data_IF_495803959907
#
_entry.id   IF_495803959907
#
_cell.length_a   1.000
_cell.length_b   1.000
_cell.length_c   1.000
_cell.angle_alpha   90.00
_cell.angle_beta   90.00
_cell.angle_gamma   90.00
#
_symmetry.space_group_name_H-M   'P 1'
#
loop_
_entity.id
_entity.type
_entity.pdbx_description
1 polymer ?
#
# COMPACT_ATOMS: atom_id res chain seq x y z
N UNK A 1 6.92 12.33 -8.40
CA UNK A 1 7.18 11.27 -7.58
C UNK A 1 7.42 11.75 -5.85
N UNK A 2 6.79 12.63 -5.12
CA UNK A 2 7.14 12.96 -3.89
C UNK A 2 5.40 13.07 -2.87
N UNK A 3 4.92 11.68 -2.86
CA UNK A 3 3.61 11.82 -2.13
C UNK A 3 4.07 11.54 -0.38
N UNK A 4 4.02 12.59 0.20
CA UNK A 4 3.73 12.65 1.89
C UNK A 4 3.15 11.21 2.15
N UNK A 5 3.66 10.74 3.66
CA UNK A 5 3.20 10.01 4.25
C UNK A 5 1.71 10.40 4.46
N UNK A 6 1.08 11.63 4.79
CA UNK A 6 -0.01 12.05 5.13
C UNK A 6 -1.04 11.47 3.72
N UNK A 7 -0.48 11.98 2.40
CA UNK A 7 -1.10 11.39 0.93
C UNK A 7 -1.34 10.14 0.78
N UNK A 8 -0.28 9.53 1.66
CA UNK A 8 0.28 7.68 1.17
C UNK A 8 -1.07 6.79 1.95
N UNK A 9 -1.14 7.77 3.31
CA UNK A 9 -1.93 7.24 4.03
C UNK A 9 -3.54 7.09 4.12
N UNK A 10 -4.04 8.47 3.10
CA UNK A 10 -5.39 9.25 3.01
C UNK A 10 -5.19 8.38 1.83
N UNK A 11 -4.72 8.19 0.88
CA UNK A 11 -5.10 7.06 -0.74
C UNK A 11 -4.86 5.44 0.08
N UNK A 12 -4.51 4.87 0.85
CA UNK A 12 -4.65 3.70 2.00
C UNK A 12 -6.05 3.30 2.11
N UNK A 13 -6.39 4.41 3.14
CA UNK A 13 -7.29 4.55 3.67
C UNK A 13 -8.79 4.00 2.34
N UNK A 14 -8.91 5.05 1.51
CA UNK A 14 -9.59 5.00 0.59
C UNK A 14 -10.26 3.63 -0.28
N UNK A 15 -8.38 3.49 -0.70
CA UNK A 15 -8.51 2.18 -1.60
C UNK A 15 -9.09 1.02 -0.15
N UNK A 16 -8.57 0.93 0.85
CA UNK A 16 -8.83 -0.18 1.40
C UNK A 16 -10.54 -0.31 1.87
N UNK A 17 -11.18 1.16 1.92
CA UNK A 17 -12.53 0.57 2.19
C UNK A 17 -13.43 0.09 0.84
N UNK A 18 -12.48 0.66 -0.20
CA UNK A 18 -13.23 0.27 -1.68
C UNK A 18 -12.67 -1.02 -1.77
N UNK A 19 -11.85 -1.84 -1.11
CA UNK A 19 -11.27 -3.14 -1.75
C UNK A 19 -11.54 -4.26 -0.43
N UNK A 20 -12.04 -3.67 0.38
CA UNK A 20 -12.64 -4.25 2.28
C UNK A 20 -12.44 -5.86 1.32
N UNK A 21 -12.17 -7.02 1.99
CA UNK A 21 -12.31 -8.14 1.84
C UNK A 21 -14.02 -8.63 2.32
N UNK A 22 -14.48 -7.99 3.35
CA UNK A 22 -15.75 -8.14 3.95
C UNK A 22 -16.87 -7.40 2.72
N UNK A 23 -16.78 -6.96 2.24
CA UNK A 23 -17.04 -6.31 0.84
C UNK A 23 -17.07 -7.12 -0.43
N UNK A 24 -15.76 -7.04 -0.71
CA UNK A 24 -15.65 -7.65 -1.74
C UNK A 24 -14.65 -8.76 -1.95
N UNK A 25 -14.91 -10.30 -1.81
CA UNK A 25 -14.10 -10.88 -1.23
C UNK A 25 -12.67 -11.63 -2.26
N UNK A 26 -13.27 -11.31 -3.99
CA UNK A 26 -12.80 -11.01 -4.92
C UNK A 26 -11.05 -9.68 -5.05
N UNK A 27 -11.29 -9.08 -4.14
CA UNK A 27 -10.43 -7.78 -4.32
C UNK A 27 -9.73 -7.66 -3.11
N UNK A 28 -9.52 -9.15 -2.65
CA UNK A 28 -8.53 -9.70 -1.40
C UNK A 28 -7.29 -9.46 -1.77
N UNK A 29 -6.93 -9.89 -3.25
CA UNK A 29 -5.68 -9.79 -3.35
C UNK A 29 -4.92 -7.98 -4.04
N UNK A 30 -6.26 -7.66 -4.39
CA UNK A 30 -5.71 -5.89 -4.54
C UNK A 30 -5.33 -5.36 -3.06
N UNK A 31 -6.82 -5.98 -2.28
CA UNK A 31 -5.97 -5.74 -0.83
C UNK A 31 -4.85 -5.81 -0.57
N UNK A 32 -3.88 -6.38 -0.59
CA UNK A 32 -2.82 -7.32 -0.72
C UNK A 32 -1.71 -6.81 -1.05
N UNK A 33 -2.05 -6.22 -2.48
CA UNK A 33 -1.00 -5.36 -3.60
C UNK A 33 -0.70 -3.88 -2.91
N UNK A 34 -2.23 -3.52 -2.67
CA UNK A 34 -2.71 -2.21 -2.03
C UNK A 34 -1.75 -1.82 -0.35
N UNK A 35 -1.85 -3.05 0.58
CA UNK A 35 -1.31 -2.66 1.84
C UNK A 35 -0.01 -2.94 2.17
N UNK A 36 0.61 -3.80 0.60
CA UNK A 36 2.29 -4.36 0.48
C UNK A 36 2.68 -2.69 -0.18
N UNK A 37 2.12 -2.23 -0.43
CA UNK A 37 2.81 -0.80 -1.20
C UNK A 37 2.58 0.35 0.13
N UNK A 38 1.64 0.33 0.43
CA UNK A 38 1.92 1.23 1.54
C UNK A 38 2.80 1.12 2.83
N UNK A 39 2.91 -0.34 3.11
CA UNK A 39 3.42 -0.82 3.82
C UNK A 39 5.61 -0.51 3.89
N UNK A 40 5.43 -0.37 1.71
CA UNK A 40 7.00 -0.10 1.73
C UNK A 40 7.16 1.62 1.39
N UNK A 41 6.23 2.16 1.15
CA UNK A 41 6.19 3.22 1.04
C UNK A 41 6.29 4.11 2.37
N UNK A 42 5.32 3.46 3.36
CA UNK A 42 5.90 4.25 4.54
C UNK A 42 6.94 3.79 5.48
N UNK A 43 7.54 2.68 5.21
CA UNK A 43 8.87 1.98 5.92
C UNK A 43 10.00 2.08 4.71
N UNK A 44 10.32 2.94 5.33
CA UNK A 44 11.79 3.97 4.88
C UNK A 44 13.39 3.21 4.90
N UNK A 45 13.42 1.89 5.64
CA UNK A 45 14.05 1.34 5.38
C UNK A 45 13.65 -0.23 4.76
N UNK A 46 12.53 -0.59 4.07
CA UNK A 46 11.92 -1.13 3.48
C UNK A 46 11.86 -0.54 2.19
N UNK A 47 11.69 0.52 1.74
CA UNK A 47 11.64 1.48 0.41
C UNK A 47 13.00 1.27 0.16
N UNK A 48 14.10 1.61 0.94
CA UNK A 48 15.54 1.33 0.55
C UNK A 48 15.74 -0.26 0.30
N UNK A 49 15.29 -0.80 0.80
CA UNK A 49 15.86 -2.40 0.36
C UNK A 49 14.90 -2.98 -0.81
N UNK A 50 13.69 -2.14 -1.21
CA UNK A 50 13.22 -2.62 -2.43
C UNK A 50 14.20 -1.76 -3.66
N UNK A 51 13.68 -0.51 -3.41
CA UNK A 51 14.52 0.38 -4.62
C UNK A 51 16.33 -0.31 -4.75
N UNK A 52 16.96 -1.06 -3.51
CA UNK A 52 18.09 -1.68 -3.79
C UNK A 52 18.47 -3.07 -4.59
N UNK A 53 17.25 -3.38 -4.39
CA UNK A 53 17.28 -4.79 -4.56
C UNK A 53 16.17 -5.42 -5.50
N UNK A 54 15.12 -4.57 -5.78
CA UNK A 54 14.62 -4.62 -6.77
C UNK A 54 13.66 -5.50 -7.01
N UNK A 55 12.75 -6.60 -5.35
CA UNK A 55 12.04 -7.36 -5.58
C UNK A 55 10.61 -7.49 -6.44
#
# INVERSE_FOLDING_TARGET
>A
RNASDQEIKKAYHKLAKTHHPDKNPESAEKFKEISFAYQVLTDESKRQIYDIYGL
#
